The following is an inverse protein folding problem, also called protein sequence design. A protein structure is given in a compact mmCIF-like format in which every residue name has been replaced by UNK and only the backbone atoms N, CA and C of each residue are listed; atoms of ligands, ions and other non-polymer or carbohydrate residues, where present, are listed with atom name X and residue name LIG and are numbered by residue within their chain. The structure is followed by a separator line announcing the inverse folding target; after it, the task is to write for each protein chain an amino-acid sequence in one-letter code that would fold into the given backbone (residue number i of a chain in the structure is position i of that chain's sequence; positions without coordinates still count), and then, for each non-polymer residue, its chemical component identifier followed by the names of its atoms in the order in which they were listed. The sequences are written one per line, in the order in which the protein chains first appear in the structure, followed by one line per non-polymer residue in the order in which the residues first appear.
data_IF_519321873050
#
_entry.id   IF_519321873050
#
_cell.length_a   1.000
_cell.length_b   1.000
_cell.length_c   1.000
_cell.angle_alpha   90.00
_cell.angle_beta   90.00
_cell.angle_gamma   90.00
#
_symmetry.space_group_name_H-M   'P 1'
#
loop_
_entity.id
_entity.type
_entity.pdbx_description
1 polymer ?
#
# COMPACT_ATOMS: atom_id res chain seq x y z
N UNK A 1 -9.94 29.76 -10.04
CA UNK A 1 -8.82 28.26 -9.66
C UNK A 1 -8.69 28.19 -8.36
N UNK A 2 -9.18 27.17 -8.58
CA UNK A 2 -9.51 26.54 -7.06
C UNK A 2 -7.81 25.76 -6.59
N UNK A 3 -7.42 25.69 -5.39
CA UNK A 3 -6.12 24.93 -5.45
C UNK A 3 -6.86 23.23 -5.70
N UNK A 4 -5.72 22.27 -6.15
CA UNK A 4 -6.08 21.01 -6.65
C UNK A 4 -5.25 20.66 -5.73
N UNK A 5 -6.46 19.80 -4.12
CA UNK A 5 -5.76 19.22 -3.31
C UNK A 5 -4.92 18.06 -3.39
N UNK A 6 -4.14 18.09 -2.83
CA UNK A 6 -3.38 16.85 -2.46
C UNK A 6 -3.43 16.15 -0.84
N UNK A 7 -3.75 14.98 -0.66
CA UNK A 7 -3.67 13.64 0.15
C UNK A 7 -2.48 13.19 0.28
N UNK A 8 -2.22 13.43 1.16
CA UNK A 8 -0.96 12.36 2.21
C UNK A 8 -1.90 11.16 2.20
N UNK A 9 -1.08 10.29 1.70
CA UNK A 9 -1.56 8.85 1.96
C UNK A 9 -0.33 7.43 2.80
N UNK A 10 -0.63 6.77 3.48
CA UNK A 10 -0.08 6.08 4.46
C UNK A 10 -0.54 4.45 4.23
N UNK A 11 0.13 3.56 3.69
CA UNK A 11 -0.44 1.94 3.72
C UNK A 11 0.64 1.07 4.30
N UNK A 12 0.30 0.46 5.27
CA UNK A 12 0.84 -0.57 6.07
C UNK A 12 0.14 -1.92 6.23
N UNK A 13 0.91 -3.25 7.20
CA UNK A 13 0.24 -4.48 6.85
C UNK A 13 -0.33 -5.06 5.71
N UNK A 14 0.00 -4.97 4.50
CA UNK A 14 -0.53 -5.39 3.75
C UNK A 14 -0.07 -6.54 3.72
N UNK A 15 -1.29 -7.88 3.54
CA UNK A 15 -1.42 -9.31 3.55
C UNK A 15 -2.30 -10.03 2.99
N UNK A 16 -1.73 -11.20 1.88
CA UNK A 16 -2.31 -11.97 1.50
C UNK A 16 -1.86 -13.46 1.68
N UNK A 17 -2.98 -14.10 2.17
CA UNK A 17 -3.00 -15.53 2.53
C UNK A 17 -3.52 -16.41 2.26
N UNK A 18 -3.28 -17.80 1.78
CA UNK A 18 -3.97 -18.69 1.28
C UNK A 18 -3.93 -19.34 3.08
N UNK A 19 -5.10 -19.87 3.49
CA UNK A 19 -5.55 -20.69 4.67
C UNK A 19 -4.81 -19.51 5.83
N UNK A 20 -5.32 -19.32 6.85
CA UNK A 20 -4.83 -18.35 7.44
C UNK A 20 -3.24 -18.00 7.90
N UNK A 21 -2.14 -18.43 7.47
CA UNK A 21 -0.66 -18.58 7.95
C UNK A 21 -0.36 -18.93 7.11
N UNK A 22 -0.32 -18.91 5.47
CA UNK A 22 1.06 -18.43 4.51
C UNK A 22 0.72 -17.33 4.05
N UNK A 23 1.54 -16.00 4.34
CA UNK A 23 1.63 -15.10 3.41
C UNK A 23 2.36 -15.14 2.18
N UNK A 24 1.52 -14.53 1.33
CA UNK A 24 1.34 -14.46 -0.25
C UNK A 24 2.58 -13.20 -0.62
N UNK A 25 2.54 -12.34 0.26
CA UNK A 25 3.47 -10.51 -0.59
C UNK A 25 5.27 -11.03 0.19
N UNK A 26 5.95 -9.91 -0.08
CA UNK A 26 6.86 -9.83 0.12
C UNK A 26 7.04 -8.49 0.68
N UNK A 27 7.50 -8.13 1.88
CA UNK A 27 7.41 -6.79 2.55
C UNK A 27 6.32 -6.02 2.58
N UNK A 28 4.91 -6.90 3.41
CA UNK A 28 4.34 -6.29 3.38
C UNK A 28 3.73 -5.48 4.03
N UNK A 29 4.29 -5.33 5.42
CA UNK A 29 4.68 -3.99 6.69
C UNK A 29 5.48 -3.28 6.15
N UNK A 30 6.25 -2.87 4.93
CA UNK A 30 7.45 -2.09 4.51
C UNK A 30 8.26 -1.88 5.34
N UNK A 31 8.52 -2.65 6.14
CA UNK A 31 9.80 -2.78 7.57
C UNK A 31 11.46 -2.49 6.52
N UNK A 32 11.26 -3.38 4.88
CA UNK A 32 12.90 -3.31 4.54
C UNK A 32 13.39 -1.83 4.04
N UNK A 33 13.24 -1.03 4.85
CA UNK A 33 13.98 0.38 4.64
C UNK A 33 15.26 0.35 4.47
N UNK A 34 15.27 1.34 2.92
CA UNK A 34 14.84 2.24 2.69
C UNK A 34 14.24 1.77 1.47
N UNK A 35 14.05 0.36 1.64
CA UNK A 35 13.74 0.39 -0.03
C UNK A 35 11.88 -0.61 0.06
N UNK A 36 11.83 -0.28 -0.86
CA UNK A 36 10.03 -1.15 -1.03
C UNK A 36 10.27 -2.62 -1.88
N UNK A 37 10.83 -3.21 -1.36
CA UNK A 37 11.02 -4.58 -1.72
C UNK A 37 10.28 -5.66 -1.93
N UNK A 38 9.72 -5.65 -3.46
CA UNK A 38 8.87 -6.53 -3.61
C UNK A 38 7.86 -6.04 -4.47
N UNK A 39 8.09 -4.58 -4.16
CA UNK A 39 6.56 -3.63 -4.77
C UNK A 39 6.96 -2.90 -5.54
N UNK A 40 6.57 -2.78 -6.83
CA UNK A 40 6.23 -1.96 -7.95
C UNK A 40 5.22 -0.58 -7.86
N UNK A 41 6.10 0.76 -7.56
CA UNK A 41 5.10 1.92 -7.96
C UNK A 41 5.51 2.66 -9.08
N UNK A 42 4.01 3.56 -8.96
CA UNK A 42 3.93 4.13 -10.31
C UNK A 42 5.07 5.52 -10.79
N UNK A 43 4.34 6.41 -10.79
CA UNK A 43 5.46 8.10 -10.43
C UNK A 43 5.75 7.99 -9.30
N UNK A 44 5.49 7.63 -8.17
CA UNK A 44 6.53 7.96 -6.75
C UNK A 44 6.08 7.00 -5.62
N UNK A 45 6.46 7.81 -4.64
CA UNK A 45 6.28 6.79 -3.11
C UNK A 45 7.65 6.16 -2.64
N UNK A 46 7.40 6.58 -1.30
CA UNK A 46 9.12 5.90 -0.14
C UNK A 46 8.31 5.58 0.93
N UNK A 47 9.13 4.60 1.54
CA UNK A 47 9.19 4.30 2.91
C UNK A 47 9.20 5.28 3.84
N UNK A 48 8.15 5.35 4.76
CA UNK A 48 7.96 6.50 6.08
C UNK A 48 7.73 6.06 7.01
N UNK A 49 8.85 6.43 8.31
CA UNK A 49 8.44 6.21 9.44
C UNK A 49 7.22 7.43 10.47
N UNK A 50 6.50 8.23 9.47
CA UNK A 50 5.50 9.11 10.35
C UNK A 50 4.73 8.61 10.88
N UNK A 51 4.47 7.92 9.79
CA UNK A 51 2.16 7.23 10.13
C UNK A 51 2.55 5.44 9.57
N UNK A 52 2.60 4.59 11.23
CA UNK A 52 2.66 3.29 10.62
C UNK A 52 1.45 2.80 11.11
N UNK A 53 1.21 1.33 11.42
CA UNK A 53 0.04 0.83 12.49
C UNK A 53 0.28 -0.15 13.48
N UNK A 54 1.44 -1.18 12.75
CA UNK A 54 1.64 -1.90 14.12
C UNK A 54 3.19 -1.84 14.03
N UNK A 55 4.21 -1.46 13.46
CA UNK A 55 5.98 -1.16 13.44
C UNK A 55 6.08 0.31 13.11
N UNK A 56 7.31 0.25 12.40
CA UNK A 56 7.99 1.35 12.22
C UNK A 56 7.65 2.28 10.89
N UNK A 57 7.37 1.47 10.02
CA UNK A 57 7.52 2.01 9.09
C UNK A 57 6.05 1.52 8.16
N UNK A 58 5.97 2.23 7.32
CA UNK A 58 4.98 2.49 6.08
C UNK A 58 5.45 3.09 4.48
N UNK A 59 4.56 2.65 3.78
CA UNK A 59 4.33 2.89 2.13
C UNK A 59 3.70 4.55 2.73
N UNK A 60 4.64 5.51 1.71
CA UNK A 60 4.10 7.11 1.91
C UNK A 60 3.99 7.49 0.52
N UNK A 61 2.89 8.21 -0.37
CA UNK A 61 2.75 8.79 -1.55
C UNK A 61 1.86 10.62 -0.99
N UNK A 62 2.72 11.20 -1.60
CA UNK A 62 1.78 13.16 -1.46
C UNK A 62 1.41 13.18 -2.58
N UNK A 63 1.29 12.14 -3.59
CA UNK A 63 0.52 12.74 -5.03
C UNK A 63 -0.04 11.44 -5.23
N UNK A 64 -0.89 11.31 -6.23
CA UNK A 64 -1.91 10.30 -6.57
C UNK A 64 -0.43 9.32 -7.86
N UNK A 65 -0.62 8.15 -6.81
CA UNK A 65 -0.27 7.14 -7.46
C UNK A 65 -0.60 5.74 -7.28
N UNK A 66 0.07 4.62 -7.84
CA UNK A 66 -0.37 3.40 -7.50
C UNK A 66 0.77 2.52 -6.76
N UNK A 67 0.28 1.39 -5.96
CA UNK A 67 1.02 0.67 -5.60
C UNK A 67 0.91 -1.23 -5.56
N UNK A 68 2.22 -1.88 -6.56
CA UNK A 68 1.29 -3.18 -7.14
C UNK A 68 2.57 -4.42 -6.35
N UNK A 69 1.95 -5.10 -6.38
CA UNK A 69 2.97 -6.74 -6.50
C UNK A 69 1.84 -7.86 -6.59
N UNK A 70 2.79 -8.80 -7.50
CA UNK A 70 1.95 -10.08 -8.32
C UNK A 70 2.39 -11.12 -7.06
N UNK A 71 1.73 -11.69 -7.09
CA UNK A 71 2.07 -13.65 -6.31
C UNK A 71 1.14 -14.42 -6.93
N UNK A 72 1.82 -15.42 -7.36
CA UNK A 72 1.39 -16.90 -7.34
C UNK A 72 0.13 -17.41 -7.41
N UNK A 73 -0.84 -17.13 -7.63
CA UNK A 73 -2.31 -17.89 -6.94
C UNK A 73 -2.64 -19.37 -7.42
N UNK A 74 -3.01 -20.27 -6.72
CA UNK A 74 -3.60 -21.53 -6.40
C UNK A 74 -4.94 -21.61 -6.88
N UNK A 75 -5.33 -22.09 -8.09
CA UNK A 75 -6.44 -22.38 -8.24
C UNK A 75 -6.78 -23.58 -7.41
N UNK A 76 -8.30 -23.14 -6.95
CA UNK A 76 -9.65 -23.12 -6.17
C UNK A 76 -9.05 -23.13 -4.60
N UNK A 77 -7.96 -22.22 -4.37
CA UNK A 77 -8.16 -21.84 -2.79
C UNK A 77 -8.18 -20.03 -3.33
N UNK A 78 -8.90 -20.27 -1.61
CA UNK A 78 -9.69 -19.12 -1.20
C UNK A 78 -8.53 -18.03 -0.35
N UNK A 79 -8.28 -17.03 -0.89
CA UNK A 79 -7.18 -16.11 -0.28
C UNK A 79 -8.13 -14.95 0.87
N UNK A 80 -7.64 -14.84 1.54
CA UNK A 80 -7.90 -13.23 2.67
C UNK A 80 -6.80 -12.14 2.15
N UNK A 81 -7.42 -10.77 1.67
CA UNK A 81 -6.60 -9.86 1.39
C UNK A 81 -6.65 -9.02 2.76
N UNK A 82 -5.95 -8.48 3.34
CA UNK A 82 -6.13 -7.33 4.77
C UNK A 82 -4.83 -5.91 4.13
N UNK A 83 -5.37 -5.02 4.95
CA UNK A 83 -4.24 -4.04 4.72
C UNK A 83 -4.67 -2.70 5.39
N UNK A 84 -3.67 -2.08 6.11
CA UNK A 84 -3.89 -0.70 6.95
C UNK A 84 -3.64 0.37 5.88
N UNK A 85 -4.74 1.58 6.17
CA UNK A 85 -4.46 2.89 4.91
C UNK A 85 -5.45 3.75 5.92
N UNK A 86 -4.25 4.94 5.89
CA UNK A 86 -4.47 5.99 6.43
C UNK A 86 -4.15 7.15 5.42
N UNK A 87 -5.45 8.43 5.73
CA UNK A 87 -5.58 9.46 4.48
C UNK A 87 -5.15 10.71 5.71
N UNK A 88 -3.96 11.84 5.35
CA UNK A 88 -4.18 12.81 6.19
C UNK A 88 -4.40 13.98 5.04
N UNK A 89 -4.98 14.94 5.76
CA UNK A 89 -5.83 15.68 4.86
C UNK A 89 -4.95 16.81 4.65
N UNK A 90 -4.45 17.32 3.54
CA UNK A 90 -3.66 18.97 2.64
C UNK A 90 -5.11 19.44 2.24
N UNK A 91 -5.58 20.52 2.81
CA UNK A 91 -6.68 21.47 2.00
C UNK A 91 -7.81 20.63 1.09
N UNK A 92 -8.93 21.66 0.98
CA UNK A 92 -9.94 21.05 0.04
C UNK A 92 -9.93 21.45 -1.00
N UNK A 93 -10.70 20.68 -2.18
CA UNK A 93 -10.55 20.53 -3.79
C UNK A 93 -10.28 19.23 -4.42
N UNK A 94 -9.52 17.65 -3.86
CA UNK A 94 -9.96 17.07 -4.91
C UNK A 94 -9.87 15.32 -3.78
N UNK A 95 -10.36 14.69 -4.39
CA UNK A 95 -10.78 13.39 -4.34
C UNK A 95 -9.49 12.63 -4.54
N UNK A 96 -8.70 12.08 -3.77
CA UNK A 96 -7.46 11.23 -4.39
C UNK A 96 -8.36 9.53 -3.38
N UNK A 97 -7.80 9.06 -4.50
CA UNK A 97 -8.44 7.72 -4.12
C UNK A 97 -7.40 6.71 -4.45
N UNK A 98 -6.91 6.25 -3.28
CA UNK A 98 -6.21 5.07 -3.21
C UNK A 98 -6.72 3.90 -4.08
N UNK A 99 -5.98 3.60 -5.23
CA UNK A 99 -6.19 1.94 -5.54
C UNK A 99 -5.19 1.66 -5.39
N UNK A 100 -6.03 0.57 -4.34
CA UNK A 100 -4.81 -0.77 -4.40
C UNK A 100 -4.84 -1.97 -5.07
N UNK A 101 -4.53 -1.88 -5.97
CA UNK A 101 -5.00 -3.09 -7.50
C UNK A 101 -3.76 -4.52 -6.82
N UNK A 102 -4.49 -5.41 -6.39
CA UNK A 102 -3.69 -7.14 -6.18
C UNK A 102 -4.43 -7.82 -7.22
N UNK A 103 -3.42 -7.93 -8.07
CA UNK A 103 -3.29 -8.69 -8.97
C UNK A 103 -3.30 -10.18 -9.41
N UNK A 104 -4.10 -11.06 -9.30
CA UNK A 104 -3.68 -12.64 -9.18
C UNK A 104 -3.86 -12.87 -10.62
N UNK A 105 -2.27 -13.69 -10.65
CA UNK A 105 -2.01 -14.43 -11.89
C UNK A 105 -2.14 -15.75 -11.94
#
# INVERSE_FOLDING_TARGET
MTPSDKHDWYLDDVSVRKSTLVEMLTNGGFESSPTLTGWNTGSGGVISSAQSHSSSHSFYASSSTSISQSFSAISGVIYTVSYWVYFDKISPGNDNNAVLDVTMS
#
